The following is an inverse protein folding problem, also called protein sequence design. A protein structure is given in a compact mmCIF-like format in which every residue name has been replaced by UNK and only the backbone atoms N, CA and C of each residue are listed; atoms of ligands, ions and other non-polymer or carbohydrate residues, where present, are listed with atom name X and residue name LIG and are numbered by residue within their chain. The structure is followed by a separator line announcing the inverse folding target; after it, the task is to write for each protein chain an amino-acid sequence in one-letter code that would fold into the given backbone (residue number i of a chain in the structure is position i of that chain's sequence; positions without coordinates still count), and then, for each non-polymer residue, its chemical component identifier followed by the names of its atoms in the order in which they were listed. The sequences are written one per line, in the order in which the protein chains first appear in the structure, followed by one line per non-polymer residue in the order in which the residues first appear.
data_IF_664017753275
#
_entry.id   IF_664017753275
#
_cell.length_a   1.000
_cell.length_b   1.000
_cell.length_c   1.000
_cell.angle_alpha   90.00
_cell.angle_beta   90.00
_cell.angle_gamma   90.00
#
_symmetry.space_group_name_H-M   'P 1'
#
loop_
_entity.id
_entity.type
_entity.pdbx_description
1 polymer ?
#
# COMPACT_ATOMS: atom_id res chain seq x y z
N UNK A 1 -14.57 30.86 -0.06
CA UNK A 1 -14.19 29.49 -0.82
C UNK A 1 -15.57 28.35 -0.56
N UNK A 2 -16.32 28.71 -0.05
CA UNK A 2 -18.42 27.86 -0.19
C UNK A 2 -18.60 27.29 -1.71
N UNK A 3 -18.69 28.30 -2.42
CA UNK A 3 -19.06 28.16 -3.67
C UNK A 3 -17.96 28.01 -5.15
N UNK A 4 -16.81 27.60 -4.40
CA UNK A 4 -16.00 27.11 -5.99
C UNK A 4 -16.80 25.69 -6.48
N UNK A 5 -16.79 26.08 -7.39
CA UNK A 5 -16.96 24.56 -8.57
C UNK A 5 -15.99 24.32 -9.65
N UNK A 6 -15.32 23.12 -9.62
CA UNK A 6 -14.87 23.09 -10.47
C UNK A 6 -15.12 23.00 -12.15
N UNK A 7 -14.29 24.04 -13.25
CA UNK A 7 -14.33 23.68 -14.19
C UNK A 7 -14.70 22.32 -14.77
N UNK A 8 -13.90 21.55 -14.46
CA UNK A 8 -13.56 20.47 -15.24
C UNK A 8 -14.72 19.29 -14.95
N UNK A 9 -15.13 18.89 -16.36
CA UNK A 9 -16.32 17.79 -16.58
C UNK A 9 -15.54 16.25 -16.01
N UNK A 10 -16.24 15.72 -15.62
CA UNK A 10 -16.42 14.13 -15.67
C UNK A 10 -16.29 13.62 -16.86
N UNK A 11 -15.55 12.80 -17.29
CA UNK A 11 -15.51 11.96 -18.53
C UNK A 11 -16.79 10.66 -18.58
N UNK A 12 -17.12 11.25 -19.50
CA UNK A 12 -18.87 10.27 -19.66
C UNK A 12 -18.68 8.89 -19.32
N UNK A 13 -17.55 7.99 -19.65
CA UNK A 13 -16.90 6.92 -19.44
C UNK A 13 -16.35 6.62 -18.43
N UNK A 14 -15.57 7.54 -17.61
CA UNK A 14 -14.88 6.85 -16.48
C UNK A 14 -15.11 6.06 -15.92
N UNK A 15 -16.08 5.50 -14.95
CA UNK A 15 -16.56 4.12 -14.40
C UNK A 15 -16.43 3.25 -15.72
N UNK A 16 -16.60 3.18 -16.49
CA UNK A 16 -16.21 1.72 -17.52
C UNK A 16 -14.86 1.87 -18.16
N UNK A 17 -14.05 2.77 -17.87
CA UNK A 17 -12.55 3.06 -18.11
C UNK A 17 -12.05 2.11 -16.73
N UNK A 18 -12.66 2.63 -15.53
CA UNK A 18 -12.05 2.13 -14.50
C UNK A 18 -11.79 0.54 -13.85
N UNK A 19 -13.68 0.60 -14.38
CA UNK A 19 -13.78 -1.11 -14.21
C UNK A 19 -13.17 -1.92 -15.20
N UNK A 20 -12.74 -1.80 -16.08
CA UNK A 20 -11.57 -2.50 -17.33
C UNK A 20 -10.29 -2.43 -16.43
N UNK A 21 -9.87 -1.41 -16.35
CA UNK A 21 -8.21 -1.54 -16.07
C UNK A 21 -8.34 -2.13 -14.64
N UNK A 22 -9.44 -2.14 -13.92
CA UNK A 22 -8.99 -3.26 -12.46
C UNK A 22 -9.62 -4.38 -12.92
N UNK A 23 -10.63 -4.49 -13.65
CA UNK A 23 -10.47 -6.01 -14.26
C UNK A 23 -9.27 -6.97 -14.85
N UNK A 24 -8.52 -6.21 -16.21
CA UNK A 24 -7.17 -5.96 -16.38
C UNK A 24 -6.28 -6.75 -15.44
N UNK A 25 -6.44 -5.72 -14.32
CA UNK A 25 -5.08 -6.02 -13.09
C UNK A 25 -5.53 -7.42 -12.55
N UNK A 26 -7.22 -7.62 -12.30
CA UNK A 26 -6.90 -8.66 -11.66
C UNK A 26 -6.91 -9.97 -12.22
N UNK A 27 -6.75 -9.44 -13.78
CA UNK A 27 -6.51 -11.17 -14.60
C UNK A 27 -5.31 -11.62 -14.29
N UNK A 28 -4.42 -10.39 -14.12
CA UNK A 28 -2.79 -11.05 -14.29
C UNK A 28 -2.15 -10.75 -12.92
N UNK A 29 -3.06 -10.58 -11.47
CA UNK A 29 -3.11 -10.56 -10.58
C UNK A 29 -2.28 -11.99 -9.89
N UNK A 30 -0.95 -12.03 -9.50
CA UNK A 30 -0.49 -13.30 -8.49
C UNK A 30 -0.81 -13.18 -7.28
N UNK A 31 -0.64 -14.15 -6.37
CA UNK A 31 -0.86 -13.68 -5.26
C UNK A 31 0.42 -13.14 -4.19
N UNK A 32 -0.02 -11.98 -3.53
CA UNK A 32 0.97 -11.69 -2.74
C UNK A 32 2.50 -12.54 -2.07
N UNK A 33 3.27 -12.06 -1.88
CA UNK A 33 4.39 -12.84 -0.82
C UNK A 33 4.85 -11.36 -0.18
N UNK A 34 5.28 -12.50 1.03
CA UNK A 34 5.08 -11.78 2.48
C UNK A 34 6.44 -12.42 3.22
N UNK A 35 7.97 -11.87 3.24
CA UNK A 35 8.97 -12.19 3.72
C UNK A 35 8.79 -11.58 4.83
N UNK A 36 9.07 -12.60 6.28
CA UNK A 36 9.75 -11.69 7.51
C UNK A 36 11.00 -10.71 7.05
N UNK A 37 10.96 -10.20 7.26
CA UNK A 37 12.84 -8.61 7.48
C UNK A 37 12.86 -9.28 8.77
N UNK A 38 13.68 -10.11 8.90
CA UNK A 38 14.53 -10.38 10.34
C UNK A 38 15.60 -9.76 11.13
N UNK A 39 15.05 -8.38 11.81
CA UNK A 39 15.95 -7.68 12.54
C UNK A 39 15.28 -7.26 14.09
N UNK A 40 16.39 -7.25 14.82
CA UNK A 40 16.30 -7.06 16.35
C UNK A 40 15.90 -5.43 16.44
N UNK A 41 16.22 -4.84 15.01
CA UNK A 41 16.19 -2.99 15.29
C UNK A 41 14.18 -2.63 15.63
N UNK A 42 13.59 -3.82 14.91
CA UNK A 42 12.05 -3.23 14.67
C UNK A 42 11.27 -4.14 15.82
N UNK A 43 12.13 -4.45 17.26
CA UNK A 43 11.53 -5.20 18.22
C UNK A 43 10.87 -4.23 18.93
N UNK A 44 9.88 -4.12 19.68
CA UNK A 44 8.28 -5.47 19.69
C UNK A 44 7.64 -4.72 18.35
N UNK A 45 8.13 -4.68 16.76
CA UNK A 45 7.48 -4.35 15.33
C UNK A 45 7.78 -5.85 14.67
N UNK A 46 6.66 -6.51 14.28
CA UNK A 46 6.73 -7.80 12.98
C UNK A 46 6.93 -6.57 11.87
N UNK A 47 7.85 -7.10 11.05
CA UNK A 47 8.33 -6.24 9.52
C UNK A 47 8.51 -7.56 8.78
N UNK A 48 7.54 -7.34 7.43
CA UNK A 48 7.60 -7.99 6.57
C UNK A 48 8.25 -7.07 5.04
N UNK A 49 8.60 -7.88 4.12
CA UNK A 49 8.76 -7.44 2.72
C UNK A 49 7.78 -8.11 1.97
N UNK A 50 7.04 -7.35 1.50
CA UNK A 50 6.07 -7.56 0.84
C UNK A 50 6.20 -6.92 -0.28
N UNK A 51 5.62 -8.33 -1.64
CA UNK A 51 5.19 -8.04 -2.87
C UNK A 51 4.38 -8.31 -3.71
N UNK A 52 3.34 -7.65 -4.12
CA UNK A 52 2.16 -7.94 -4.35
C UNK A 52 1.95 -7.33 -6.65
N UNK A 53 1.14 -8.07 -7.19
CA UNK A 53 0.80 -7.42 -8.30
C UNK A 53 -0.12 -6.48 -8.59
N UNK A 54 0.69 -5.53 -9.20
CA UNK A 54 -0.18 -4.02 -9.74
C UNK A 54 -0.17 -4.26 -10.90
N UNK A 55 -0.60 -3.06 -11.53
CA UNK A 55 -1.49 -3.16 -13.29
C UNK A 55 -0.12 -3.60 -14.04
N UNK A 56 -1.00 -4.71 -15.21
CA UNK A 56 -0.25 -5.55 -15.95
C UNK A 56 0.82 -6.50 -15.40
N UNK A 57 0.46 -6.93 -14.25
CA UNK A 57 1.41 -7.93 -13.51
C UNK A 57 2.78 -7.54 -12.87
N UNK A 58 2.78 -6.34 -13.10
CA UNK A 58 4.05 -5.49 -12.51
C UNK A 58 4.06 -5.52 -10.83
N UNK A 59 5.18 -6.29 -10.58
CA UNK A 59 5.05 -6.54 -9.03
C UNK A 59 5.71 -5.48 -8.35
N UNK A 60 4.89 -5.18 -7.49
CA UNK A 60 5.20 -3.90 -6.55
C UNK A 60 5.36 -4.06 -4.99
N UNK A 61 6.77 -3.22 -4.68
CA UNK A 61 7.17 -3.60 -3.16
C UNK A 61 6.45 -2.93 -2.15
N UNK A 62 6.28 -3.27 -1.27
CA UNK A 62 5.63 -2.75 0.12
C UNK A 62 6.51 -3.06 1.42
N UNK A 63 6.51 -2.16 2.70
CA UNK A 63 6.58 -2.82 3.61
C UNK A 63 5.26 -2.89 4.47
N UNK A 64 5.12 -4.31 4.80
CA UNK A 64 3.98 -4.45 6.01
C UNK A 64 4.34 -4.57 7.47
N UNK A 65 4.05 -3.87 8.38
CA UNK A 65 4.21 -4.14 9.55
C UNK A 65 3.20 -4.03 10.63
N UNK A 66 3.36 -4.65 11.61
CA UNK A 66 2.28 -5.05 12.41
C UNK A 66 2.51 -5.79 14.00
N UNK A 67 1.63 -4.86 14.99
CA UNK A 67 2.04 -5.23 16.65
C UNK A 67 2.30 -6.96 16.68
N UNK A 68 3.12 -7.35 17.25
CA UNK A 68 2.92 -8.71 17.68
C UNK A 68 1.56 -9.43 18.32
N UNK A 69 1.44 -10.54 17.74
CA UNK A 69 -0.28 -10.81 18.07
C UNK A 69 -1.08 -10.12 17.22
N UNK A 70 -0.65 -9.47 16.14
CA UNK A 70 -1.62 -8.88 15.30
C UNK A 70 -2.78 -10.08 14.21
N UNK A 71 -3.87 -10.22 14.48
CA UNK A 71 -4.88 -11.18 14.01
C UNK A 71 -5.55 -10.47 12.64
N UNK A 72 -6.64 -11.19 12.57
CA UNK A 72 -7.55 -10.65 11.26
C UNK A 72 -9.17 -9.58 11.46
N UNK A 73 -8.86 -8.83 12.69
CA UNK A 73 -9.16 -7.97 13.42
C UNK A 73 -8.31 -6.72 13.43
N UNK A 74 -7.21 -7.24 13.50
CA UNK A 74 -6.12 -5.49 13.21
C UNK A 74 -6.74 -5.09 12.40
N UNK A 75 -6.25 -3.59 12.74
CA UNK A 75 -6.65 -2.26 11.37
C UNK A 75 -5.51 -1.92 10.85
N UNK A 76 -5.92 -2.16 9.60
CA UNK A 76 -4.74 -1.77 9.22
C UNK A 76 -4.92 -0.32 8.05
N UNK A 77 -3.59 0.56 8.28
CA UNK A 77 -2.80 2.16 7.88
C UNK A 77 -2.57 1.46 6.69
N UNK A 78 -3.51 2.05 5.15
CA UNK A 78 -2.43 1.83 4.07
C UNK A 78 -2.03 3.26 3.82
N UNK A 79 -0.86 3.32 3.55
CA UNK A 79 -0.25 4.70 3.56
C UNK A 79 0.57 4.41 1.77
N UNK A 80 -0.07 5.51 0.95
CA UNK A 80 0.56 6.37 -0.10
C UNK A 80 1.38 7.10 -0.10
N UNK A 81 2.94 6.84 -1.29
CA UNK A 81 3.55 7.47 -0.99
C UNK A 81 3.56 8.61 -1.45
N UNK A 82 4.64 9.77 -1.68
CA UNK A 82 4.32 11.14 -2.01
C UNK A 82 5.24 11.06 -3.47
N UNK A 83 5.84 11.73 -4.18
CA UNK A 83 5.96 11.81 -5.79
C UNK A 83 7.50 12.29 -5.36
N UNK A 84 8.96 11.03 -6.13
CA UNK A 84 9.71 11.48 -5.94
C UNK A 84 10.55 10.51 -4.64
N UNK A 85 9.72 9.95 -3.77
CA UNK A 85 9.74 8.71 -2.93
C UNK A 85 9.73 7.43 -2.99
N UNK A 86 10.10 6.43 -2.66
CA UNK A 86 9.96 5.50 -2.21
C UNK A 86 9.01 4.58 -1.15
N UNK A 87 9.03 3.99 -0.70
CA UNK A 87 8.48 3.19 0.50
C UNK A 87 9.29 3.29 2.09
N UNK A 88 10.72 4.06 1.43
CA UNK A 88 11.67 3.99 3.09
C UNK A 88 11.60 3.18 3.70
N UNK A 89 12.50 3.61 4.60
CA UNK A 89 12.92 2.40 5.55
C UNK A 89 11.19 2.18 6.59
N UNK A 90 11.50 0.80 7.28
CA UNK A 90 10.65 0.37 8.32
C UNK A 90 10.14 0.76 9.14
N UNK A 91 11.48 1.88 9.80
CA UNK A 91 11.49 2.77 11.48
C UNK A 91 10.79 3.37 11.35
N UNK A 92 10.48 4.25 9.93
CA UNK A 92 9.78 5.50 9.49
C UNK A 92 8.06 5.11 9.68
N UNK A 93 7.62 3.82 10.19
CA UNK A 93 6.08 3.46 9.94
C UNK A 93 6.21 2.94 10.80
N UNK A 94 6.97 2.63 12.17
CA UNK A 94 6.90 2.14 13.23
C UNK A 94 5.70 2.68 14.04
N UNK A 95 5.43 3.31 14.37
CA UNK A 95 4.52 4.67 14.77
C UNK A 95 3.44 4.12 15.23
N UNK A 96 2.80 3.58 14.16
CA UNK A 96 1.21 3.15 14.20
C UNK A 96 0.42 1.53 14.73
N UNK A 97 2.28 0.67 14.33
CA UNK A 97 2.28 -0.29 14.52
C UNK A 97 2.74 -0.55 16.65
N UNK A 98 3.62 0.50 17.12
CA UNK A 98 3.41 0.79 18.18
C UNK A 98 1.98 0.97 19.18
N UNK A 99 1.12 2.14 18.09
CA UNK A 99 0.09 1.89 18.70
C UNK A 99 -0.94 0.90 18.62
N UNK A 100 -0.57 -0.13 18.05
CA UNK A 100 -1.63 -1.46 17.97
C UNK A 100 -1.92 -1.57 16.69
N UNK A 101 -1.94 -0.35 15.57
CA UNK A 101 -2.31 -0.83 14.26
C UNK A 101 -1.25 -1.40 13.65
N UNK A 102 -1.69 -2.43 12.33
CA UNK A 102 -1.02 -2.52 11.11
C UNK A 102 -0.65 -1.50 10.13
N UNK A 103 0.42 -1.68 9.47
CA UNK A 103 0.50 -0.30 8.62
C UNK A 103 1.14 -1.22 7.17
N UNK A 104 0.65 -0.83 5.84
CA UNK A 104 1.10 -1.27 4.87
C UNK A 104 1.54 0.20 3.58
N UNK A 105 3.00 0.38 3.20
CA UNK A 105 3.51 1.06 2.59
C UNK A 105 3.88 0.21 1.52
N UNK A 106 3.52 1.27 0.69
CA UNK A 106 3.72 0.55 -0.73
C UNK A 106 4.73 1.44 -1.59
N UNK A 107 5.64 0.84 -2.15
CA UNK A 107 6.23 1.83 -4.08
C UNK A 107 4.92 2.39 -4.60
N UNK A 108 5.12 3.59 -5.16
CA UNK A 108 4.01 3.58 -6.14
C UNK A 108 5.06 3.38 -7.46
N UNK A 109 4.52 2.53 -8.88
CA UNK A 109 5.13 2.16 -9.56
C UNK A 109 5.37 3.03 -10.06
N UNK A 110 7.12 2.69 -10.62
CA UNK A 110 8.03 3.51 -10.73
C UNK A 110 8.72 4.43 -10.22
N UNK A 111 8.43 4.43 -8.85
CA UNK A 111 9.37 5.50 -7.46
C UNK A 111 9.63 3.75 -6.22
N UNK A 112 10.80 3.39 -6.35
CA UNK A 112 11.68 3.04 -5.44
C UNK A 112 12.40 2.19 -5.88
#
# INVERSE_FOLDING_TARGET
MRDYRTGTAEPPDLDLWWQRRLDEARATARPPVLARYETEIYAPVEVFDAEFSGADGDRIRAWYLRPPGADGQTQVAVKFIGYGGGRGMPAEHALLPALGYAVFVMDTRGQG
#
